data_IF_147768236772
#
_entry.id   IF_147768236772
#
_cell.length_a   1.000
_cell.length_b   1.000
_cell.length_c   1.000
_cell.angle_alpha   90.00
_cell.angle_beta   90.00
_cell.angle_gamma   90.00
#
_symmetry.space_group_name_H-M   'P 1'
#
loop_
_entity.id
_entity.type
_entity.pdbx_description
1 polymer ?
#
# COMPACT_ATOMS: atom_id res chain seq x y z
N UNK A 1 -6.42 -10.07 19.82
CA UNK A 1 -5.45 -11.32 19.30
C UNK A 1 -6.44 -12.18 18.61
N UNK A 2 -6.56 -12.30 16.78
CA UNK A 2 -7.12 -13.06 16.47
C UNK A 2 -6.52 -14.07 16.03
N UNK A 3 -7.21 -15.56 16.27
CA UNK A 3 -6.37 -16.51 16.01
C UNK A 3 -7.02 -17.54 14.87
N UNK A 4 -6.63 -17.99 14.01
CA UNK A 4 -7.72 -18.87 13.08
C UNK A 4 -6.44 -20.01 12.76
N UNK A 5 -7.43 -21.16 13.03
CA UNK A 5 -7.30 -22.60 12.88
C UNK A 5 -7.72 -23.09 11.29
N UNK A 6 -6.85 -23.28 10.36
CA UNK A 6 -7.85 -23.72 9.13
C UNK A 6 -6.73 -24.56 8.13
N UNK A 7 -7.37 -25.71 7.72
CA UNK A 7 -6.45 -27.02 7.22
C UNK A 7 -5.35 -27.34 8.03
N UNK A 8 -5.05 -27.71 9.05
CA UNK A 8 -4.20 -27.87 10.17
C UNK A 8 -3.10 -27.14 10.23
N UNK A 9 -3.40 -26.02 10.07
CA UNK A 9 -2.23 -25.09 10.39
C UNK A 9 -3.30 -23.29 11.64
N UNK A 10 -2.40 -23.09 12.39
CA UNK A 10 -2.59 -22.09 12.96
C UNK A 10 -1.99 -20.73 12.69
N UNK A 11 -3.00 -19.68 12.59
CA UNK A 11 -2.28 -18.15 12.01
C UNK A 11 -2.81 -17.17 13.46
N UNK A 12 -1.68 -16.84 13.90
CA UNK A 12 -1.93 -15.64 14.45
C UNK A 12 -1.90 -14.32 14.00
N UNK A 13 -3.03 -13.39 14.11
CA UNK A 13 -2.82 -12.07 13.25
C UNK A 13 -2.48 -10.93 14.54
N UNK A 14 -1.04 -10.63 13.75
CA UNK A 14 -0.06 -9.42 14.19
C UNK A 14 -0.84 -8.20 14.31
N UNK A 15 -0.79 -7.67 13.12
CA UNK A 15 -1.04 -6.62 12.61
C UNK A 15 -1.50 -5.85 11.63
N UNK A 16 -1.87 -4.63 11.25
CA UNK A 16 -2.64 -4.36 9.90
C UNK A 16 -1.49 -3.24 9.85
N UNK A 17 -0.92 -3.30 8.41
CA UNK A 17 0.02 -2.26 8.22
C UNK A 17 -0.97 -1.12 7.23
N UNK A 18 -0.60 0.63 8.00
CA UNK A 18 -0.84 1.41 6.48
C UNK A 18 -1.99 2.06 7.07
N UNK A 19 -2.81 2.93 6.63
CA UNK A 19 -4.10 3.73 6.85
C UNK A 19 -4.82 5.04 5.52
N UNK A 20 -5.50 5.38 6.20
CA UNK A 20 -6.68 6.06 4.54
C UNK A 20 -5.68 7.37 4.77
N UNK A 21 -4.68 7.83 3.59
CA UNK A 21 -3.99 8.84 2.98
C UNK A 21 -3.36 9.48 1.96
N UNK A 22 -4.29 10.91 1.83
CA UNK A 22 -3.66 10.57 0.32
C UNK A 22 -2.46 10.97 -0.05
N UNK A 23 -1.45 11.18 1.14
CA UNK A 23 0.02 11.43 1.15
C UNK A 23 0.84 10.69 2.34
N UNK A 24 2.25 10.30 2.23
CA UNK A 24 3.05 9.95 3.56
C UNK A 24 2.85 8.69 3.52
N UNK A 25 2.85 8.40 5.36
CA UNK A 25 2.55 7.25 5.33
C UNK A 25 0.86 6.66 5.81
N UNK A 26 1.04 5.98 4.55
CA UNK A 26 -0.94 5.37 4.21
C UNK A 26 -0.68 5.87 2.46
N UNK A 27 -2.24 5.57 2.41
CA UNK A 27 -2.72 4.70 1.07
C UNK A 27 -3.96 4.96 0.75
N UNK A 28 -4.38 5.36 -0.22
CA UNK A 28 -5.66 5.46 -1.04
C UNK A 28 -5.69 4.37 -1.77
N UNK A 29 -7.25 3.34 -1.69
CA UNK A 29 -7.26 2.58 -2.65
C UNK A 29 -5.76 1.80 -2.85
N UNK A 30 -5.48 0.61 -1.57
CA UNK A 30 -3.90 0.00 -1.94
C UNK A 30 -4.80 -1.17 -3.15
N UNK A 31 -4.29 -1.17 -4.33
CA UNK A 31 -4.01 -1.79 -5.15
C UNK A 31 -4.11 -3.47 -5.31
N UNK A 32 -2.80 -3.17 -5.01
CA UNK A 32 -1.61 -4.32 -5.45
C UNK A 32 0.16 -3.90 -4.09
N UNK A 33 0.58 -5.30 -3.60
CA UNK A 33 1.26 -4.93 -3.02
C UNK A 33 2.49 -5.92 -3.63
N UNK A 34 3.81 -5.77 -3.19
CA UNK A 34 5.23 -6.75 -3.39
C UNK A 34 6.14 -6.58 -2.36
N UNK A 35 6.69 -7.60 -1.67
CA UNK A 35 6.97 -7.37 -0.63
C UNK A 35 8.34 -8.29 -1.18
N UNK A 36 9.37 -8.33 -0.29
CA UNK A 36 10.76 -8.83 -0.54
C UNK A 36 11.61 -8.89 1.05
N UNK A 37 12.81 -9.56 0.98
CA UNK A 37 13.28 -10.26 1.90
C UNK A 37 14.07 -9.12 3.00
N UNK A 38 14.19 -7.79 2.34
CA UNK A 38 14.73 -7.13 3.48
C UNK A 38 13.28 -6.55 3.85
N UNK A 39 12.39 -7.17 4.40
CA UNK A 39 11.30 -6.62 5.29
C UNK A 39 10.69 -5.30 4.22
N UNK A 40 11.24 -5.35 2.60
CA UNK A 40 10.50 -3.92 2.47
C UNK A 40 9.03 -4.15 1.47
N UNK A 41 7.89 -3.65 1.56
CA UNK A 41 6.64 -3.93 1.07
C UNK A 41 6.89 -2.58 0.15
N UNK A 42 6.27 -2.91 -1.52
CA UNK A 42 5.70 -1.53 -2.13
C UNK A 42 4.01 -1.73 -2.40
N UNK A 43 3.30 -0.54 -2.62
CA UNK A 43 2.06 -0.59 -2.11
C UNK A 43 1.93 0.39 -3.10
N UNK A 44 0.72 -0.23 -4.19
CA UNK A 44 0.14 0.34 -5.03
C UNK A 44 -0.83 1.33 -4.24
N UNK A 45 -0.84 2.42 -4.28
CA UNK A 45 -1.88 3.49 -4.25
C UNK A 45 -2.63 3.68 -5.57
N UNK A 46 -3.64 3.28 -5.88
CA UNK A 46 -4.69 3.90 -7.12
C UNK A 46 -4.93 5.31 -7.26
N UNK A 47 -5.23 5.79 -5.80
CA UNK A 47 -5.77 7.19 -5.96
C UNK A 47 -6.77 7.56 -6.82
N UNK A 48 -6.91 8.83 -7.06
CA UNK A 48 -8.58 9.39 -7.74
C UNK A 48 -7.12 10.02 -8.72
N UNK A 49 -7.45 10.19 -10.29
CA UNK A 49 -7.09 10.92 -11.44
C UNK A 49 -7.26 12.27 -10.90
N UNK A 50 -7.88 13.06 -10.02
CA UNK A 50 -8.78 14.27 -9.35
C UNK A 50 -9.75 14.58 -10.82
N UNK A 51 -10.75 16.28 -10.39
CA UNK A 51 -11.19 16.66 -11.11
C UNK A 51 -11.04 17.90 -11.20
N UNK A 52 -11.55 18.66 -12.03
CA UNK A 52 -11.48 19.77 -12.79
C UNK A 52 -10.27 20.66 -12.74
N UNK A 53 -9.17 19.19 -13.27
CA UNK A 53 -7.71 19.59 -13.93
C UNK A 53 -6.73 19.72 -12.52
N UNK A 54 -7.26 19.28 -11.23
CA UNK A 54 -6.02 19.11 -10.08
C UNK A 54 -6.33 17.81 -9.97
N UNK A 55 -4.78 17.68 -10.14
CA UNK A 55 -4.35 16.16 -9.82
C UNK A 55 -4.03 15.97 -8.38
N UNK A 56 -4.54 14.48 -7.87
CA UNK A 56 -4.27 14.21 -6.64
C UNK A 56 -3.19 13.74 -6.39
N UNK A 57 -2.83 13.74 -4.97
CA UNK A 57 -1.43 13.51 -5.01
C UNK A 57 -1.19 11.99 -4.51
N UNK A 58 -2.32 11.23 -4.44
CA UNK A 58 -2.81 9.70 -3.56
C UNK A 58 -2.35 8.86 -4.88
N UNK A 59 -2.14 8.99 -6.32
CA UNK A 59 -1.87 7.86 -6.82
C UNK A 59 0.20 7.91 -7.04
N UNK A 60 0.49 7.00 -6.68
CA UNK A 60 1.45 6.55 -6.12
C UNK A 60 2.09 5.17 -6.05
N UNK A 61 3.11 4.72 -6.24
CA UNK A 61 3.84 3.36 -4.93
C UNK A 61 4.33 4.20 -3.98
N UNK A 62 4.36 3.66 -2.82
CA UNK A 62 4.80 3.90 -1.36
C UNK A 62 5.54 2.17 -1.01
N UNK A 63 6.71 2.68 -0.25
CA UNK A 63 7.44 1.83 -0.04
C UNK A 63 7.21 1.79 1.77
N UNK A 64 7.60 0.93 2.29
CA UNK A 64 7.03 0.45 3.59
C UNK A 64 7.39 -0.93 4.57
N UNK A 65 8.16 -0.64 5.55
CA UNK A 65 8.43 -2.16 6.29
C UNK A 65 7.52 -2.88 6.59
N UNK A 66 7.86 -3.90 7.00
CA UNK A 66 6.75 -4.77 7.73
C UNK A 66 6.56 -4.51 9.19
N UNK A 67 7.59 -3.57 9.98
CA UNK A 67 7.00 -2.98 10.86
C UNK A 67 6.58 -1.36 10.68
N UNK A 68 5.91 -1.11 9.97
CA UNK A 68 4.85 -0.12 9.80
C UNK A 68 5.69 1.54 9.51
N UNK A 69 7.50 1.31 8.99
CA UNK A 69 8.18 2.18 8.52
C UNK A 69 7.71 3.01 7.37
N UNK A 70 7.89 3.50 7.39
CA UNK A 70 7.62 4.83 5.87
C UNK A 70 8.55 5.07 5.33
N UNK A 71 9.34 4.76 4.30
CA UNK A 71 10.51 4.93 3.67
C UNK A 71 10.77 5.83 2.80
N UNK A 72 9.88 5.76 2.16
CA UNK A 72 9.03 7.01 0.84
C UNK A 72 8.53 6.62 -0.36
N UNK A 73 8.13 7.44 -1.15
CA UNK A 73 7.13 6.74 -2.69
C UNK A 73 8.05 7.99 -3.90
N UNK A 74 7.48 6.90 -5.18
CA UNK A 74 7.32 7.52 -6.27
C UNK A 74 5.98 7.78 -7.03
N UNK A 75 6.29 8.10 -8.51
CA UNK A 75 5.58 7.48 -9.51
C UNK A 75 4.47 8.23 -9.22
N UNK A 76 4.43 9.80 -9.21
CA UNK A 76 3.27 10.70 -9.06
C UNK A 76 2.94 11.11 -10.38
N UNK A 77 1.65 10.78 -10.73
CA UNK A 77 1.47 11.30 -12.13
C UNK A 77 2.06 10.61 -13.22
N UNK A 78 2.96 9.38 -12.99
CA UNK A 78 2.73 8.23 -14.20
C UNK A 78 2.47 7.08 -14.33
N UNK A 79 1.20 7.52 -14.00
CA UNK A 79 0.16 6.55 -14.10
C UNK A 79 -1.81 6.69 -14.30
N UNK A 80 -2.31 6.00 -14.94
CA UNK A 80 -3.83 5.95 -15.00
C UNK A 80 -4.32 5.18 -14.35
N UNK A 81 -4.92 5.16 -13.66
CA UNK A 81 -6.37 3.96 -12.91
C UNK A 81 -5.22 2.45 -12.94
N UNK A 82 -4.06 2.78 -12.20
CA UNK A 82 -3.34 1.50 -12.13
C UNK A 82 -3.67 0.26 -11.34
N UNK A 83 -3.72 -0.99 -11.58
CA UNK A 83 -4.75 -2.02 -10.90
C UNK A 83 -3.18 -2.81 -10.16
N UNK A 84 -2.26 -3.21 -10.54
CA UNK A 84 -1.05 -4.27 -10.18
C UNK A 84 0.50 -3.81 -10.09
N UNK A 85 0.90 -4.31 -9.54
CA UNK A 85 2.52 -4.51 -9.49
C UNK A 85 3.12 -5.85 -10.17
N UNK A 86 4.21 -5.56 -10.69
CA UNK A 86 4.44 -6.75 -11.36
C UNK A 86 5.68 -7.88 -10.34
#
# INVERSE_FOLDING_TARGET
>A
MLTTTVQGRTWNFSHAIGRNAAAGNGFTQPMSIVSFKDDSIYVLSRGGDGAGGVVQPNKRIGRVTINEEFIGDFGHGDFTWPSSLA
#
